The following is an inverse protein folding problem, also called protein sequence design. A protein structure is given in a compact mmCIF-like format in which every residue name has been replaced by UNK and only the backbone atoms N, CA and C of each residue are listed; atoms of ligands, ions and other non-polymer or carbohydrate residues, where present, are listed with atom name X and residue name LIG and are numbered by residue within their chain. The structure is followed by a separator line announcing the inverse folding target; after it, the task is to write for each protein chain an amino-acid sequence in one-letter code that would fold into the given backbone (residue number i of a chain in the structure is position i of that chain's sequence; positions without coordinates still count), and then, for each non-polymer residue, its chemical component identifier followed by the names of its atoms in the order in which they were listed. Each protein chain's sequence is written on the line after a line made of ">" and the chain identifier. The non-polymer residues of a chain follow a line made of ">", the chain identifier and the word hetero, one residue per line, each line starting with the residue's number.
data_IF_205521513834
#
_entry.id   IF_205521513834
#
_cell.length_a   1.000
_cell.length_b   1.000
_cell.length_c   1.000
_cell.angle_alpha   90.00
_cell.angle_beta   90.00
_cell.angle_gamma   90.00
#
_symmetry.space_group_name_H-M   'P 1'
#
loop_
_entity.id
_entity.type
_entity.pdbx_description
1 polymer ?
#
# COMPACT_ATOMS: atom_id res chain seq x y z
N UNK A 1 -26.03 95.90 -1.10
CA UNK A 1 -24.26 96.58 -0.68
C UNK A 1 -23.49 95.35 -1.66
N UNK A 2 -22.67 95.30 -2.63
CA UNK A 2 -22.24 94.89 -3.90
C UNK A 2 -20.68 94.33 -3.78
N UNK A 3 -20.11 93.52 -4.54
CA UNK A 3 -18.97 93.92 -5.20
C UNK A 3 -18.00 93.51 -4.22
N UNK A 4 -16.83 92.19 -4.37
CA UNK A 4 -15.95 91.56 -6.20
C UNK A 4 -14.47 91.46 -5.06
N UNK A 5 -14.17 90.30 -4.94
CA UNK A 5 -12.79 89.29 -5.64
C UNK A 5 -11.64 90.04 -5.29
N UNK A 6 -10.39 89.25 -5.28
CA UNK A 6 -9.18 88.36 -5.75
C UNK A 6 -8.18 87.39 -5.20
N UNK A 7 -8.40 86.64 -5.32
CA UNK A 7 -7.15 85.77 -6.21
C UNK A 7 -5.80 86.00 -4.99
N UNK A 8 -5.04 85.13 -5.04
CA UNK A 8 -3.94 84.44 -5.27
C UNK A 8 -3.19 83.28 -5.09
N UNK A 9 -2.54 82.72 -6.20
CA UNK A 9 -2.20 81.47 -7.17
C UNK A 9 -1.06 80.85 -6.53
N UNK A 10 -0.69 79.57 -6.44
CA UNK A 10 0.79 78.93 -6.38
C UNK A 10 1.12 77.72 -6.56
N UNK A 11 1.64 77.86 -7.93
CA UNK A 11 1.98 76.42 -9.14
C UNK A 11 2.77 75.94 -8.58
N UNK A 12 2.93 74.45 -8.65
CA UNK A 12 3.85 73.50 -8.23
C UNK A 12 3.97 72.64 -9.15
N UNK A 13 4.84 72.65 -10.29
CA UNK A 13 5.63 71.68 -10.90
C UNK A 13 6.18 70.17 -10.35
N UNK A 14 5.29 69.37 -10.49
CA UNK A 14 5.93 67.78 -10.33
C UNK A 14 6.75 67.33 -11.80
N UNK A 15 8.14 67.32 -12.11
CA UNK A 15 8.16 65.97 -13.11
C UNK A 15 8.46 64.97 -12.74
N UNK A 16 7.79 63.82 -13.15
CA UNK A 16 8.17 62.68 -13.37
C UNK A 16 9.03 62.17 -14.41
N UNK A 17 10.10 61.27 -14.30
CA UNK A 17 11.12 61.05 -14.88
C UNK A 17 10.43 59.04 -14.78
N UNK A 18 10.37 59.19 -16.84
CA UNK A 18 9.97 57.64 -17.21
C UNK A 18 11.07 57.26 -17.40
N UNK A 19 11.18 55.84 -16.67
CA UNK A 19 12.16 55.35 -17.08
C UNK A 19 11.68 54.15 -17.84
N UNK A 20 12.59 53.45 -19.05
CA UNK A 20 11.84 52.24 -19.75
C UNK A 20 12.25 51.03 -18.89
N UNK A 21 10.76 50.45 -18.97
CA UNK A 21 11.22 48.78 -18.31
C UNK A 21 11.91 48.20 -19.43
N UNK A 22 12.91 47.19 -19.14
CA UNK A 22 13.68 46.42 -19.93
C UNK A 22 12.83 45.14 -19.58
N UNK A 23 11.70 44.77 -20.50
CA UNK A 23 11.36 43.32 -20.25
C UNK A 23 12.34 42.33 -20.88
N UNK A 24 12.67 41.48 -19.32
CA UNK A 24 13.93 40.50 -19.65
C UNK A 24 12.52 38.98 -20.06
N UNK A 25 14.00 38.78 -20.76
CA UNK A 25 13.01 37.29 -21.64
C UNK A 25 12.51 36.84 -20.84
N UNK A 26 11.10 35.96 -20.58
CA UNK A 26 10.75 34.40 -19.80
C UNK A 26 11.68 33.75 -20.12
N UNK A 27 12.74 33.15 -19.92
CA UNK A 27 13.25 31.98 -19.94
C UNK A 27 12.47 31.35 -19.59
N UNK A 28 12.05 30.14 -20.62
CA UNK A 28 11.24 29.33 -20.09
C UNK A 28 12.01 28.47 -18.57
N UNK A 29 10.39 28.81 -18.07
CA UNK A 29 10.85 27.49 -16.80
C UNK A 29 10.03 25.94 -16.69
N UNK A 30 10.86 25.70 -17.81
CA UNK A 30 10.41 24.15 -18.45
C UNK A 30 11.32 23.44 -18.26
N UNK A 31 12.58 23.30 -17.45
CA UNK A 31 13.22 22.57 -16.69
C UNK A 31 12.40 21.86 -15.60
N UNK A 32 11.60 20.87 -16.81
CA UNK A 32 9.98 20.27 -16.63
C UNK A 32 10.82 18.99 -15.01
N UNK A 33 9.98 19.10 -14.37
CA UNK A 33 9.81 17.89 -13.25
C UNK A 33 10.34 16.63 -14.07
N UNK A 34 11.19 16.09 -13.96
CA UNK A 34 11.45 14.91 -14.98
C UNK A 34 12.24 13.91 -14.39
N UNK A 35 11.55 13.05 -13.54
CA UNK A 35 12.08 12.41 -12.57
C UNK A 35 12.26 10.55 -13.01
N UNK A 36 13.75 9.97 -13.42
CA UNK A 36 13.71 8.01 -13.74
C UNK A 36 12.74 7.33 -12.60
N UNK A 37 12.28 6.30 -12.64
CA UNK A 37 10.79 6.21 -11.80
C UNK A 37 11.29 4.36 -12.44
N UNK A 38 10.51 3.51 -11.66
CA UNK A 38 10.48 2.33 -11.90
C UNK A 38 9.42 1.84 -11.27
N UNK A 39 8.23 0.75 -11.97
CA UNK A 39 7.30 0.08 -11.44
C UNK A 39 7.79 -0.95 -9.99
N UNK A 40 6.92 -1.17 -9.12
CA UNK A 40 7.41 -1.99 -8.08
C UNK A 40 6.14 -2.47 -7.22
N UNK A 41 6.06 -3.25 -6.57
CA UNK A 41 5.33 -4.14 -5.97
C UNK A 41 3.79 -4.43 -7.04
N UNK A 42 4.02 -4.47 -7.88
CA UNK A 42 2.96 -5.48 -9.02
C UNK A 42 3.67 -5.74 -10.38
N UNK A 43 2.77 -7.02 -10.84
CA UNK A 43 3.37 -7.38 -11.75
C UNK A 43 2.80 -6.30 -13.11
N UNK A 44 1.19 -5.51 -12.88
CA UNK A 44 0.63 -4.66 -13.80
C UNK A 44 0.64 -3.51 -13.43
N UNK A 45 0.90 -2.39 -13.66
CA UNK A 45 0.10 -0.83 -13.00
C UNK A 45 -0.68 -0.21 -14.39
N UNK A 46 -1.41 -0.39 -14.31
CA UNK A 46 -2.07 0.50 -15.34
C UNK A 46 -1.81 1.84 -15.63
N UNK A 47 -1.53 2.62 -17.00
CA UNK A 47 -1.12 4.00 -17.00
C UNK A 47 -2.22 4.69 -17.76
N UNK A 48 -3.14 5.16 -17.13
CA UNK A 48 -3.77 5.75 -17.29
C UNK A 48 -4.36 7.12 -17.97
N UNK A 49 -5.13 7.24 -18.78
CA UNK A 49 -5.67 8.69 -19.80
C UNK A 49 -5.43 10.29 -18.80
N UNK A 50 -6.06 9.81 -17.41
CA UNK A 50 -5.81 11.07 -16.57
C UNK A 50 -6.06 10.03 -15.15
N UNK A 51 -6.02 11.31 -14.09
CA UNK A 51 -6.03 10.65 -12.55
C UNK A 51 -7.13 10.52 -11.69
N UNK A 52 -7.69 9.36 -12.83
CA UNK A 52 -8.62 8.79 -11.83
C UNK A 52 -8.93 7.04 -12.32
N UNK A 53 -9.30 6.91 -11.18
CA UNK A 53 -10.04 5.21 -11.14
C UNK A 53 -10.75 4.60 -12.94
N UNK A 54 -11.77 6.25 -12.93
CA UNK A 54 -12.90 5.81 -14.25
C UNK A 54 -12.52 6.18 -15.35
N UNK A 55 -10.76 6.40 -15.81
CA UNK A 55 -10.33 7.31 -17.09
C UNK A 55 -9.74 5.70 -17.57
N UNK A 56 -10.10 5.59 -18.78
CA UNK A 56 -9.18 4.11 -19.74
C UNK A 56 -7.55 3.82 -19.35
N UNK A 57 -7.28 3.13 -19.18
CA UNK A 57 -5.93 2.66 -19.28
C UNK A 57 -5.29 2.93 -20.94
N UNK A 58 -3.79 3.40 -21.15
CA UNK A 58 -3.51 3.49 -21.76
C UNK A 58 -2.33 2.00 -21.99
N UNK A 59 -1.86 1.27 -21.22
CA UNK A 59 -1.41 0.27 -21.34
C UNK A 59 -1.11 -0.23 -19.81
N UNK A 60 -0.58 -1.60 -20.09
CA UNK A 60 -0.13 -2.31 -18.19
C UNK A 60 1.54 -2.09 -18.72
N UNK A 61 2.09 -1.31 -17.93
CA UNK A 61 3.41 -1.23 -17.03
C UNK A 61 3.62 -2.71 -16.66
N UNK A 62 4.54 -3.41 -16.79
CA UNK A 62 5.20 -4.66 -15.64
C UNK A 62 6.02 -4.07 -14.77
N UNK A 63 6.28 -5.45 -14.22
CA UNK A 63 7.41 -4.91 -12.37
C UNK A 63 8.88 -4.77 -13.39
N UNK A 64 9.56 -3.79 -12.73
CA UNK A 64 10.59 -3.29 -12.88
C UNK A 64 10.62 -2.44 -14.53
N UNK A 65 9.48 -2.53 -15.35
CA UNK A 65 9.53 -0.88 -16.45
C UNK A 65 10.10 -0.27 -16.12
N UNK A 66 11.06 0.24 -16.48
CA UNK A 66 11.49 2.04 -16.46
C UNK A 66 10.14 3.10 -16.93
N UNK A 67 9.84 4.26 -16.13
CA UNK A 67 9.04 5.14 -15.85
C UNK A 67 9.66 6.42 -15.54
N UNK A 68 9.49 7.76 -16.28
CA UNK A 68 9.41 8.94 -15.89
C UNK A 68 8.12 9.40 -15.53
N UNK A 69 8.84 10.12 -13.95
CA UNK A 69 7.84 10.91 -13.72
C UNK A 69 7.55 12.46 -14.03
N UNK A 70 6.61 13.13 -14.75
CA UNK A 70 6.73 13.89 -15.50
C UNK A 70 6.61 15.58 -14.73
N UNK A 71 5.33 15.47 -13.37
CA UNK A 71 5.20 16.54 -12.93
C UNK A 71 4.37 15.76 -11.61
N UNK A 72 4.37 16.77 -10.73
CA UNK A 72 3.69 16.86 -9.31
C UNK A 72 2.41 15.95 -9.03
N UNK A 73 1.78 14.55 -8.44
CA UNK A 73 1.13 14.11 -7.71
C UNK A 73 -0.37 14.59 -7.92
N UNK A 74 -1.35 14.22 -8.36
CA UNK A 74 -2.96 14.76 -8.69
C UNK A 74 -3.89 13.51 -8.29
N UNK A 75 -4.68 13.65 -7.08
CA UNK A 75 -5.67 12.71 -6.61
C UNK A 75 -4.64 11.08 -6.42
N UNK A 76 -3.42 11.37 -5.91
CA UNK A 76 -2.26 10.32 -5.82
C UNK A 76 -1.57 9.57 -6.95
N UNK A 77 -2.35 10.30 -8.30
CA UNK A 77 -1.86 9.72 -9.12
C UNK A 77 -0.37 10.40 -9.86
N UNK A 78 0.84 9.74 -10.19
CA UNK A 78 1.87 10.24 -11.27
C UNK A 78 1.71 10.89 -12.54
N UNK A 79 1.77 11.58 -12.83
CA UNK A 79 1.66 12.04 -14.48
C UNK A 79 3.11 11.49 -14.96
N UNK A 80 2.92 10.90 -15.83
CA UNK A 80 4.16 9.45 -16.48
C UNK A 80 4.18 9.48 -17.68
N UNK A 81 5.74 9.41 -18.14
CA UNK A 81 5.91 9.05 -19.53
C UNK A 81 6.25 7.47 -19.54
N UNK A 82 5.74 6.44 -20.10
CA UNK A 82 5.95 5.17 -20.22
C UNK A 82 5.88 4.55 -21.60
N UNK A 83 6.84 3.86 -22.06
CA UNK A 83 6.78 3.53 -23.56
C UNK A 83 7.31 4.32 -24.52
N UNK A 84 7.29 5.63 -24.54
CA UNK A 84 6.65 6.65 -25.12
C UNK A 84 5.51 7.29 -25.05
N UNK A 85 4.68 6.70 -24.35
CA UNK A 85 3.36 7.37 -23.88
C UNK A 85 3.41 7.95 -22.62
N UNK A 86 2.84 9.26 -22.68
CA UNK A 86 2.42 10.38 -22.09
C UNK A 86 1.00 9.39 -20.73
N UNK A 87 0.56 9.61 -19.52
CA UNK A 87 -0.42 9.06 -18.86
C UNK A 87 -0.15 9.27 -17.29
N UNK A 88 -0.72 8.33 -16.69
CA UNK A 88 -1.16 8.44 -15.10
C UNK A 88 -1.11 7.63 -14.20
N UNK A 89 -0.14 7.03 -13.51
CA UNK A 89 0.41 6.26 -12.84
C UNK A 89 -0.18 6.09 -11.39
N UNK A 90 -0.50 5.26 -10.53
CA UNK A 90 -0.59 5.24 -9.18
C UNK A 90 -0.02 5.34 -8.29
N UNK A 91 0.73 6.07 -7.75
CA UNK A 91 2.01 6.17 -6.80
C UNK A 91 2.55 5.50 -5.79
N UNK A 92 1.72 4.59 -5.61
CA UNK A 92 1.85 3.01 -4.22
C UNK A 92 2.85 2.09 -5.30
N UNK A 93 2.82 2.25 -6.89
CA UNK A 93 3.92 1.46 -7.51
C UNK A 93 5.02 2.04 -8.22
N UNK A 94 5.10 3.00 -7.97
CA UNK A 94 6.47 3.38 -8.62
C UNK A 94 7.03 4.39 -7.77
N UNK A 95 8.59 3.50 -7.60
CA UNK A 95 9.42 4.06 -7.10
C UNK A 95 10.60 5.39 -7.81
N UNK A 96 10.94 6.06 -7.48
CA UNK A 96 11.69 7.36 -7.59
C UNK A 96 12.90 7.24 -6.88
N UNK A 97 13.52 8.21 -7.50
CA UNK A 97 15.05 8.47 -6.61
C UNK A 97 14.93 9.23 -5.33
N UNK A 98 13.79 10.60 -5.34
CA UNK A 98 13.19 11.40 -4.42
C UNK A 98 12.31 10.58 -3.38
N UNK A 99 11.51 9.69 -4.04
CA UNK A 99 10.71 9.08 -3.32
C UNK A 99 10.94 7.48 -2.36
N UNK A 100 12.42 7.15 -3.02
CA UNK A 100 12.02 5.87 -2.69
C UNK A 100 11.16 4.86 -3.48
N UNK A 101 10.96 3.75 -2.76
CA UNK A 101 10.54 2.45 -2.70
C UNK A 101 9.07 2.68 -1.71
N UNK A 102 7.73 2.75 -3.25
CA UNK A 102 6.45 2.80 -2.35
C UNK A 102 6.20 1.52 -0.83
N UNK A 103 5.38 2.06 -0.17
CA UNK A 103 5.12 1.50 1.43
C UNK A 103 3.69 1.67 1.23
N UNK A 104 3.01 0.42 1.94
CA UNK A 104 1.58 0.50 2.47
C UNK A 104 1.55 0.91 3.72
N UNK A 105 1.73 1.26 4.76
CA UNK A 105 1.54 1.83 6.06
C UNK A 105 0.20 2.02 6.49
N UNK A 106 -0.36 2.74 5.41
CA UNK A 106 -1.88 3.85 5.77
C UNK A 106 -2.16 3.61 4.07
N UNK A 107 -3.98 3.84 4.03
CA UNK A 107 -4.51 3.95 3.12
C UNK A 107 -4.52 5.63 2.65
N UNK A 108 -5.24 5.61 1.58
CA UNK A 108 -5.62 7.17 1.14
C UNK A 108 -7.21 7.15 1.69
N UNK A 109 -7.01 8.53 2.84
CA UNK A 109 -8.13 9.02 3.50
C UNK A 109 -9.28 9.98 3.11
N UNK A 110 -10.15 9.93 3.40
CA UNK A 110 -11.66 10.54 2.54
C UNK A 110 -12.97 8.94 2.50
N UNK A 111 -12.09 8.08 2.25
CA UNK A 111 -12.75 6.64 2.46
C UNK A 111 -13.11 6.01 3.52
N UNK A 112 -13.21 6.48 4.44
CA UNK A 112 -13.69 5.62 6.28
C UNK A 112 -13.11 4.59 5.86
N UNK A 113 -12.05 3.74 5.36
CA UNK A 113 -11.56 2.64 5.43
C UNK A 113 -10.87 2.31 6.58
N UNK A 114 -10.87 0.52 7.02
CA UNK A 114 -9.78 0.36 7.78
C UNK A 114 -9.95 -0.66 7.06
N UNK A 115 -8.42 -1.70 6.88
CA UNK A 115 -7.90 -2.58 6.73
C UNK A 115 -7.42 -3.59 8.37
N UNK A 116 -7.90 -4.93 7.92
CA UNK A 116 -7.23 -6.30 9.10
C UNK A 116 -6.36 -6.82 8.41
N UNK A 117 -4.84 -6.99 9.04
CA UNK A 117 -3.72 -7.89 9.02
C UNK A 117 -3.54 -8.84 10.08
N UNK A 118 -4.02 -10.24 10.12
CA UNK A 118 -3.48 -10.75 10.58
C UNK A 118 -2.02 -11.42 10.40
N UNK A 119 -1.00 -11.26 11.07
CA UNK A 119 0.38 -11.88 11.36
C UNK A 119 0.53 -13.31 11.80
N UNK A 120 0.57 -14.57 11.27
CA UNK A 120 1.06 -16.02 11.72
C UNK A 120 1.96 -16.63 11.51
N UNK A 121 2.75 -17.00 12.59
CA UNK A 121 4.44 -16.99 12.83
C UNK A 121 4.77 -16.73 14.10
N UNK A 122 3.94 -16.84 15.28
CA UNK A 122 4.16 -17.09 16.83
C UNK A 122 4.58 -18.38 17.17
N UNK A 123 3.23 -19.20 16.67
CA UNK A 123 3.79 -20.62 17.23
C UNK A 123 3.15 -21.26 18.22
N UNK A 124 1.57 -20.41 18.52
CA UNK A 124 0.82 -21.17 19.39
C UNK A 124 -0.20 -21.77 18.89
N UNK A 125 -1.35 -22.81 19.47
CA UNK A 125 -2.30 -23.33 18.53
C UNK A 125 -3.01 -21.65 17.79
N UNK A 126 -3.42 -21.94 16.17
CA UNK A 126 -4.27 -21.07 15.92
C UNK A 126 -5.44 -20.82 16.61
N UNK A 127 -6.38 -19.72 16.89
CA UNK A 127 -7.49 -19.34 17.13
C UNK A 127 -8.05 -19.13 15.90
N UNK A 128 -8.61 -20.02 15.49
CA UNK A 128 -9.45 -20.20 14.22
C UNK A 128 -10.85 -19.23 13.69
N UNK A 129 -11.09 -19.04 15.60
CA UNK A 129 -13.28 -18.47 15.57
C UNK A 129 -12.95 -17.14 15.29
N UNK A 130 -12.28 -16.37 14.80
CA UNK A 130 -12.35 -15.06 14.68
C UNK A 130 -12.03 -14.91 13.00
N UNK A 131 -11.42 -15.76 12.12
CA UNK A 131 -11.62 -15.97 10.56
C UNK A 131 -13.01 -16.17 10.82
N UNK A 132 -13.41 -17.47 11.01
CA UNK A 132 -14.62 -17.86 10.89
C UNK A 132 -16.02 -16.85 10.92
N UNK A 133 -15.73 -16.33 12.11
CA UNK A 133 -16.64 -14.55 12.67
C UNK A 133 -16.80 -13.67 11.33
N UNK A 134 -15.32 -13.40 11.11
CA UNK A 134 -15.25 -12.36 10.01
C UNK A 134 -16.11 -12.74 8.81
N UNK A 135 -15.64 -13.94 8.56
CA UNK A 135 -16.85 -14.79 7.26
C UNK A 135 -18.09 -14.77 7.13
N UNK A 136 -18.43 -14.88 8.04
CA UNK A 136 -20.30 -15.48 8.63
C UNK A 136 -20.64 -13.74 8.49
N UNK A 137 -20.04 -12.53 8.88
CA UNK A 137 -20.17 -11.32 9.13
C UNK A 137 -19.26 -10.27 7.85
N UNK A 138 -18.88 -11.33 6.60
CA UNK A 138 -18.63 -10.32 5.67
C UNK A 138 -17.75 -9.29 5.93
N UNK A 139 -17.04 -9.43 6.94
CA UNK A 139 -15.82 -8.70 7.22
C UNK A 139 -14.54 -8.87 6.45
N UNK A 140 -14.10 -8.14 5.94
CA UNK A 140 -12.95 -8.21 4.90
C UNK A 140 -11.42 -8.50 5.82
N UNK A 141 -10.73 -9.11 5.29
CA UNK A 141 -9.36 -9.16 5.88
C UNK A 141 -8.21 -9.60 5.41
N UNK A 142 -7.12 -9.24 5.29
CA UNK A 142 -6.21 -9.75 4.47
C UNK A 142 -4.62 -11.14 5.88
N UNK A 143 -4.65 -12.11 5.62
CA UNK A 143 -4.03 -13.09 6.07
C UNK A 143 -1.94 -13.06 5.95
N UNK A 144 -1.64 -12.85 6.93
CA UNK A 144 0.25 -13.04 6.24
C UNK A 144 0.66 -14.32 7.10
N UNK A 145 0.67 -15.52 6.81
CA UNK A 145 1.23 -16.27 7.53
C UNK A 145 2.91 -16.59 7.02
N UNK A 146 3.83 -17.12 8.01
CA UNK A 146 4.85 -17.33 7.91
C UNK A 146 5.11 -18.34 7.05
N UNK A 147 6.21 -19.10 5.58
CA UNK A 147 6.51 -20.45 5.38
C UNK A 147 6.59 -21.44 6.36
N UNK A 148 7.26 -20.91 7.16
CA UNK A 148 7.66 -22.19 8.20
C UNK A 148 6.22 -22.64 8.88
N UNK A 149 5.38 -21.53 9.35
CA UNK A 149 4.51 -22.14 10.17
C UNK A 149 3.17 -22.56 9.48
N UNK A 150 3.21 -22.60 7.76
CA UNK A 150 2.02 -22.89 7.01
C UNK A 150 2.62 -24.54 6.79
N UNK A 151 4.16 -25.25 6.63
CA UNK A 151 4.55 -26.42 6.82
C UNK A 151 4.10 -27.40 7.86
N UNK A 152 4.55 -26.43 8.88
CA UNK A 152 4.02 -26.88 10.20
C UNK A 152 2.70 -27.44 10.72
N UNK A 153 1.85 -26.58 10.17
CA UNK A 153 0.28 -26.60 10.59
C UNK A 153 -0.40 -26.55 9.21
N UNK A 154 0.02 -27.61 8.53
CA UNK A 154 -1.00 -27.81 6.84
C UNK A 154 -2.69 -27.42 7.39
N UNK A 155 -2.98 -28.19 7.96
CA UNK A 155 -4.23 -28.65 7.95
C UNK A 155 -5.36 -26.78 8.35
N UNK A 156 -4.77 -26.08 9.10
CA UNK A 156 -4.73 -24.57 9.67
C UNK A 156 -4.91 -24.05 8.28
N UNK A 157 -3.73 -23.94 7.51
CA UNK A 157 -3.73 -23.38 6.54
C UNK A 157 -4.42 -23.64 5.27
N UNK A 158 -4.97 -24.73 5.05
CA UNK A 158 -5.85 -24.97 4.27
C UNK A 158 -7.00 -24.63 4.52
N UNK A 159 -7.36 -24.61 5.91
CA UNK A 159 -8.90 -23.80 6.47
C UNK A 159 -8.83 -22.58 6.33
N UNK A 160 -7.52 -21.85 6.41
CA UNK A 160 -7.72 -20.53 6.30
C UNK A 160 -7.41 -20.35 5.08
N UNK A 161 -7.18 -20.81 3.62
CA UNK A 161 -7.20 -20.89 2.39
C UNK A 161 -8.75 -21.09 1.69
N UNK A 162 -9.33 -22.09 2.57
CA UNK A 162 -10.86 -22.10 1.93
C UNK A 162 -11.82 -21.12 2.64
N UNK A 163 -11.47 -20.54 3.59
CA UNK A 163 -12.25 -19.38 3.87
C UNK A 163 -12.20 -18.16 3.04
N UNK A 164 -10.99 -18.05 2.09
CA UNK A 164 -10.71 -17.48 1.02
C UNK A 164 -10.50 -15.59 1.06
N UNK A 165 -10.08 -15.75 2.24
CA UNK A 165 -9.45 -14.53 2.61
C UNK A 165 -7.62 -14.18 1.37
N UNK A 166 -7.91 -12.92 0.99
CA UNK A 166 -6.51 -12.83 1.07
C UNK A 166 -4.99 -13.25 1.78
N UNK A 167 -4.34 -13.74 1.30
CA UNK A 167 -2.94 -14.79 2.19
C UNK A 167 -2.18 -13.74 1.69
N UNK A 168 -1.51 -12.83 1.82
CA UNK A 168 -0.13 -12.16 1.13
C UNK A 168 1.55 -13.45 2.62
N UNK A 169 2.21 -12.95 2.45
CA UNK A 169 3.96 -13.61 2.94
C UNK A 169 4.03 -12.49 4.43
N UNK A 170 4.37 -13.22 4.92
CA UNK A 170 5.25 -12.62 6.28
C UNK A 170 6.87 -13.19 6.60
N UNK A 171 7.12 -13.72 5.38
CA UNK A 171 8.67 -13.94 5.49
C UNK A 171 8.76 -15.54 5.69
N UNK A 172 9.57 -16.33 5.76
CA UNK A 172 9.57 -17.52 5.82
C UNK A 172 9.77 -17.91 6.97
N UNK A 173 10.48 -17.41 8.34
CA UNK A 173 11.42 -17.60 9.68
C UNK A 173 10.93 -16.42 10.11
N UNK A 174 11.52 -15.98 11.62
CA UNK A 174 11.51 -15.09 12.24
C UNK A 174 12.63 -13.95 11.86
N UNK A 175 12.96 -13.26 10.91
CA UNK A 175 13.98 -12.68 11.06
C UNK A 175 13.88 -10.88 10.89
N UNK A 176 14.89 -10.68 11.85
CA UNK A 176 15.10 -9.10 11.96
C UNK A 176 15.76 -8.93 10.79
N UNK A 177 15.18 -8.48 9.38
CA UNK A 177 15.79 -8.17 7.79
C UNK A 177 16.88 -7.33 7.92
N UNK A 178 16.72 -6.29 8.95
CA UNK A 178 17.62 -5.25 8.21
C UNK A 178 19.12 -5.64 9.17
N UNK A 179 19.42 -6.60 10.18
CA UNK A 179 20.35 -7.27 10.33
C UNK A 179 20.95 -8.25 9.32
N UNK A 180 20.23 -8.84 8.19
CA UNK A 180 20.71 -9.90 7.68
C UNK A 180 20.78 -9.19 6.12
N UNK A 181 21.99 -9.57 5.59
CA UNK A 181 22.49 -10.01 4.05
C UNK A 181 21.09 -9.69 3.08
N UNK A 182 21.45 -8.87 1.95
CA UNK A 182 20.65 -9.12 0.79
C UNK A 182 20.19 -10.79 0.42
N UNK A 183 21.23 -11.31 0.40
CA UNK A 183 20.76 -12.94 -0.27
C UNK A 183 19.71 -13.71 0.70
N UNK A 184 20.24 -13.20 1.92
CA UNK A 184 19.52 -14.01 2.98
C UNK A 184 17.96 -13.24 3.47
N UNK A 185 17.63 -12.09 3.12
CA UNK A 185 16.59 -11.96 2.88
C UNK A 185 15.61 -11.99 1.72
N UNK A 186 16.42 -12.23 0.32
CA UNK A 186 15.70 -12.77 -0.51
C UNK A 186 15.60 -14.28 -0.46
N UNK A 187 16.14 -14.97 -0.06
CA UNK A 187 15.58 -16.49 0.20
C UNK A 187 14.86 -16.49 1.68
N UNK A 188 14.54 -15.72 2.27
CA UNK A 188 13.16 -16.11 3.09
C UNK A 188 12.07 -15.54 2.60
N UNK A 189 11.98 -14.47 1.39
CA UNK A 189 11.01 -14.15 0.79
C UNK A 189 10.67 -15.38 -0.10
N UNK A 190 11.45 -15.53 -0.99
CA UNK A 190 11.22 -16.78 -2.06
C UNK A 190 10.82 -18.52 -1.18
N UNK A 191 11.43 -18.37 -0.47
CA UNK A 191 11.41 -19.93 0.78
C UNK A 191 10.06 -19.90 1.31
N UNK A 192 9.49 -18.57 1.65
CA UNK A 192 7.84 -18.53 2.19
C UNK A 192 7.13 -18.52 0.87
N UNK A 193 6.99 -18.03 0.11
CA UNK A 193 6.39 -18.10 -1.24
C UNK A 193 6.05 -19.82 -1.66
N UNK A 194 7.27 -20.28 -1.58
CA UNK A 194 7.59 -22.03 -2.15
C UNK A 194 6.80 -22.86 -0.59
N UNK A 195 6.68 -22.43 -0.01
CA UNK A 195 6.17 -23.13 1.80
C UNK A 195 4.70 -23.04 1.48
N UNK A 196 3.81 -21.69 1.37
CA UNK A 196 2.96 -21.96 1.01
C UNK A 196 2.43 -22.14 0.24
N UNK A 197 2.84 -21.98 -0.76
CA UNK A 197 2.28 -22.60 -2.40
C UNK A 197 2.60 -24.20 -2.01
N UNK A 198 3.37 -25.13 -1.67
CA UNK A 198 3.21 -26.15 -1.24
C UNK A 198 2.19 -26.78 -0.63
N UNK A 199 1.83 -26.01 0.78
CA UNK A 199 0.41 -26.43 1.59
C UNK A 199 -0.83 -26.19 0.79
N UNK A 200 -0.94 -24.76 0.04
CA UNK A 200 -2.50 -24.61 -0.27
C UNK A 200 -2.80 -24.83 -1.81
N UNK A 201 -1.53 -24.76 -2.99
CA UNK A 201 -1.54 -25.19 -4.41
C UNK A 201 -1.75 -23.97 -4.77
N UNK A 202 -0.74 -22.20 -4.24
CA UNK A 202 -1.02 -21.42 -5.11
C UNK A 202 -0.04 -20.38 -4.44
N UNK A 203 0.76 -19.25 -5.22
CA UNK A 203 1.52 -18.23 -4.10
C UNK A 203 0.55 -17.56 -3.60
N UNK A 204 1.25 -16.74 -2.72
CA UNK A 204 1.07 -15.71 -1.97
C UNK A 204 0.31 -14.40 -2.58
N UNK A 205 -0.39 -14.10 -2.13
CA UNK A 205 -1.19 -12.39 -2.97
C UNK A 205 0.56 -11.74 -3.18
N UNK A 206 0.55 -10.93 -4.07
CA UNK A 206 1.84 -10.15 -3.60
C UNK A 206 2.33 -8.31 -2.77
N UNK A 207 1.50 -8.99 -1.58
CA UNK A 207 1.93 -8.12 -0.41
C UNK A 207 2.51 -9.51 0.45
N UNK A 208 3.50 -8.25 1.59
CA UNK A 208 5.00 -8.42 2.40
C UNK A 208 4.35 -7.88 3.38
N UNK A 209 4.40 -8.80 4.67
CA UNK A 209 4.96 -7.90 5.56
C UNK A 209 5.52 -8.42 6.89
N UNK A 210 7.10 -7.50 7.21
CA UNK A 210 7.99 -8.12 8.17
C UNK A 210 7.51 -8.54 9.69
N UNK A 211 8.41 -9.77 9.93
CA UNK A 211 8.33 -9.84 11.23
C UNK A 211 9.18 -8.16 12.17
N UNK A 212 8.02 -8.17 13.23
CA UNK A 212 8.57 -6.85 14.55
C UNK A 212 8.45 -5.69 13.50
N UNK A 213 7.44 -5.71 12.39
CA UNK A 213 7.87 -4.14 11.81
C UNK A 213 9.38 -4.07 10.82
N UNK A 214 10.31 -4.64 10.93
CA UNK A 214 11.72 -4.26 10.53
C UNK A 214 11.73 -4.35 8.96
N UNK A 215 11.83 -3.36 8.36
CA UNK A 215 12.48 -2.84 7.05
C UNK A 215 12.47 -1.89 6.86
N UNK A 216 13.94 -1.55 6.66
CA UNK A 216 14.18 -0.45 5.83
C UNK A 216 13.84 -0.18 4.64
N UNK A 217 14.51 1.51 4.07
CA UNK A 217 14.44 0.80 2.63
C UNK A 217 15.09 -0.09 1.93
N UNK A 218 16.52 -0.39 2.22
CA UNK A 218 17.00 -1.24 1.36
C UNK A 218 16.26 -2.69 1.40
N UNK A 219 15.35 -3.03 2.83
CA UNK A 219 14.84 -4.15 2.91
C UNK A 219 13.45 -4.12 1.59
N UNK A 220 12.65 -2.83 1.83
CA UNK A 220 11.79 -2.82 1.12
C UNK A 220 11.95 -2.68 -0.79
N UNK A 221 13.15 -1.93 -1.05
CA UNK A 221 13.25 -2.66 -2.83
C UNK A 221 13.59 -4.12 -2.74
N UNK A 222 14.15 -5.15 -1.79
CA UNK A 222 14.01 -6.52 -1.88
C UNK A 222 13.22 -7.25 -2.49
N UNK A 223 12.30 -6.43 -1.12
CA UNK A 223 11.19 -6.86 -1.61
C UNK A 223 9.98 -6.72 -2.53
N UNK A 224 10.41 -5.28 -3.34
CA UNK A 224 9.72 -4.87 -4.50
C UNK A 224 10.27 -5.35 -5.09
N UNK A 225 11.63 -5.68 -5.58
CA UNK A 225 12.70 -7.12 -6.47
C UNK A 225 11.82 -8.31 -6.62
N UNK A 226 11.24 -8.66 -5.63
CA UNK A 226 10.89 -10.01 -5.73
C UNK A 226 9.51 -10.04 -5.65
N UNK A 227 9.12 -8.96 -6.26
CA UNK A 227 7.46 -8.72 -6.93
C UNK A 227 6.51 -8.31 -6.14
N UNK A 228 6.47 -7.88 -4.62
CA UNK A 228 5.57 -7.87 -3.49
C UNK A 228 5.64 -6.47 -3.35
N UNK A 229 4.42 -6.10 -2.50
CA UNK A 229 4.31 -4.67 -2.42
C UNK A 229 4.36 -4.68 -0.69
N UNK A 230 5.55 -3.99 -0.11
CA UNK A 230 6.04 -3.70 1.25
C UNK A 230 4.63 -3.32 2.05
N UNK A 231 4.11 -4.27 3.27
CA UNK A 231 3.13 -3.38 4.28
C UNK A 231 3.66 -3.55 4.98
N UNK A 232 2.85 -2.42 5.87
CA UNK A 232 2.98 -2.23 7.20
C UNK A 232 1.80 -1.89 7.97
N UNK A 233 1.81 -1.35 9.38
CA UNK A 233 0.62 -0.82 9.95
C UNK A 233 0.93 0.47 11.00
N UNK A 234 -0.44 1.17 10.89
CA UNK A 234 0.17 2.05 11.76
C UNK A 234 -0.61 1.84 13.59
N UNK A 235 -1.95 1.06 13.19
CA UNK A 235 -2.38 0.55 14.39
C UNK A 235 -2.55 -1.05 15.15
N UNK A 236 -0.58 -0.96 15.57
CA UNK A 236 -0.88 -2.63 16.55
C UNK A 236 -1.67 -2.69 17.45
N UNK A 237 -2.40 -4.17 17.68
CA UNK A 237 -3.10 -4.54 18.64
C UNK A 237 -2.06 -4.66 20.23
N UNK A 238 -0.98 -5.12 19.53
CA UNK A 238 -0.17 -5.67 20.71
C UNK A 238 -0.28 -6.61 21.20
N UNK A 239 -1.01 -7.69 20.79
CA UNK A 239 -2.04 -8.68 21.37
C UNK A 239 -0.96 -10.06 21.26
N UNK A 240 -0.10 -10.38 20.54
CA UNK A 240 1.23 -11.09 20.50
C UNK A 240 1.80 -11.59 21.97
N UNK A 241 1.52 -10.68 22.59
CA UNK A 241 2.01 -11.00 24.47
C UNK A 241 1.19 -11.81 25.26
N UNK A 242 2.44 -12.36 26.54
CA UNK A 242 1.49 -13.01 27.56
C UNK A 242 0.60 -12.00 28.00
N UNK A 243 -0.51 -12.67 28.56
CA UNK A 243 -1.33 -12.01 29.36
C UNK A 243 -2.25 -10.72 29.01
N UNK A 244 -2.67 -11.03 27.83
CA UNK A 244 -3.60 -9.79 27.45
C UNK A 244 -4.73 -10.09 27.44
N UNK A 245 -5.18 -9.23 27.58
CA UNK A 245 -7.35 -9.08 27.73
C UNK A 245 -8.03 -8.64 26.41
N UNK A 246 -8.96 -9.39 26.44
CA UNK A 246 -9.75 -8.86 24.72
C UNK A 246 -9.99 -7.09 25.12
N UNK A 247 -10.39 -6.70 26.43
CA UNK A 247 -10.59 -5.49 26.60
C UNK A 247 -9.29 -4.41 26.34
N UNK A 248 -8.06 -5.06 26.88
CA UNK A 248 -6.94 -4.02 25.99
C UNK A 248 -6.88 -4.11 25.10
N UNK A 249 -7.01 -5.34 23.98
CA UNK A 249 -7.23 -5.33 22.55
C UNK A 249 -8.02 -3.92 22.23
N UNK A 250 -9.18 -3.98 22.33
CA UNK A 250 -10.22 -3.34 21.93
C UNK A 250 -9.62 -1.86 22.51
N UNK A 251 -9.48 -1.15 23.44
CA UNK A 251 -8.82 0.41 23.97
C UNK A 251 -7.38 0.11 23.39
N UNK A 252 -6.86 -0.34 22.85
CA UNK A 252 -5.78 -0.48 21.94
C UNK A 252 -5.65 -0.26 20.34
N UNK A 253 -6.98 -0.50 20.28
CA UNK A 253 -7.11 -0.65 18.84
C UNK A 253 -8.20 0.29 18.71
N UNK A 254 -9.69 0.43 19.26
CA UNK A 254 -10.53 1.26 18.66
C UNK A 254 -10.32 2.67 18.79
N UNK A 255 -9.30 3.83 19.81
CA UNK A 255 -9.80 5.02 19.74
C UNK A 255 -8.14 5.69 19.05
N UNK A 256 -7.46 4.49 18.23
CA UNK A 256 -6.56 5.03 17.61
C UNK A 256 -6.85 4.48 16.03
N UNK A 257 -7.71 3.88 15.47
CA UNK A 257 -8.04 4.21 14.10
C UNK A 257 -8.58 5.43 13.86
N UNK A 258 -7.88 5.51 12.47
CA UNK A 258 -7.90 6.71 11.89
C UNK A 258 -8.70 6.22 10.38
N UNK A 259 -8.82 7.33 9.67
CA UNK A 259 -9.17 6.79 8.08
C UNK A 259 -7.98 6.73 7.29
N UNK A 260 -8.61 5.34 6.55
CA UNK A 260 -7.30 4.58 5.85
C UNK A 260 -6.04 3.77 6.99
N UNK A 261 -6.44 3.35 7.95
CA UNK A 261 -5.69 3.03 8.82
C UNK A 261 -5.67 1.40 8.94
N UNK A 262 -5.00 0.55 8.91
CA UNK A 262 -4.13 -1.09 8.86
C UNK A 262 -4.06 -1.71 10.40
N UNK A 263 -4.92 -2.57 10.79
CA UNK A 263 -4.84 -2.65 12.01
C UNK A 263 -4.35 -4.26 12.04
N UNK A 264 -2.84 -4.45 12.89
CA UNK A 264 -2.61 -5.59 13.04
C UNK A 264 -2.64 -6.26 13.65
N UNK A 265 -3.18 -7.72 14.00
CA UNK A 265 -3.25 -8.56 14.82
C UNK A 265 -2.64 -10.06 14.84
N UNK A 266 -2.66 -10.77 15.80
CA UNK A 266 -2.03 -11.84 15.63
C UNK A 266 -3.44 -13.23 16.47
N UNK A 267 -3.20 -14.29 15.85
CA UNK A 267 -4.15 -15.59 16.03
C UNK A 267 -3.32 -16.67 16.68
N UNK A 268 -1.88 -16.90 16.85
CA UNK A 268 -1.19 -17.59 17.26
C UNK A 268 -0.49 -17.51 18.09
N UNK A 269 -0.96 -16.47 18.97
CA UNK A 269 -0.21 -15.48 20.19
C UNK A 269 -0.77 -16.55 21.24
N UNK A 270 0.10 -16.41 22.93
CA UNK A 270 0.15 -17.18 24.04
C UNK A 270 -0.84 -17.29 24.48
N UNK A 271 -1.99 -15.72 24.71
CA UNK A 271 -2.87 -15.19 24.70
C UNK A 271 -4.03 -15.29 23.84
N UNK A 272 -4.18 -15.50 22.65
CA UNK A 272 -5.69 -15.34 21.97
C UNK A 272 -6.87 -15.53 22.13
N UNK A 273 -6.71 -17.14 22.71
CA UNK A 273 -8.28 -17.29 22.66
C UNK A 273 -8.83 -16.52 23.64
N UNK A 274 -8.05 -16.00 24.76
CA UNK A 274 -8.82 -15.05 25.72
C UNK A 274 -8.85 -13.89 25.25
N UNK A 275 -7.91 -12.91 24.31
CA UNK A 275 -7.96 -11.76 23.79
C UNK A 275 -8.80 -11.41 22.75
N UNK A 276 -7.67 -11.66 21.33
CA UNK A 276 -8.30 -10.98 20.14
C UNK A 276 -9.15 -12.02 19.75
N UNK A 277 -9.47 -13.33 19.96
CA UNK A 277 -10.73 -13.83 19.58
C UNK A 277 -11.37 -13.32 19.96
N UNK A 278 -11.82 -12.73 21.35
CA UNK A 278 -12.90 -12.28 21.93
C UNK A 278 -13.12 -10.98 21.41
N UNK A 279 -11.86 -9.93 21.68
CA UNK A 279 -11.98 -8.65 20.94
C UNK A 279 -12.34 -8.03 19.53
N UNK A 280 -12.38 -9.28 18.61
CA UNK A 280 -12.31 -9.02 17.25
C UNK A 280 -13.85 -8.33 16.58
N UNK A 281 -14.67 -8.85 17.43
CA UNK A 281 -16.50 -8.92 17.09
C UNK A 281 -16.99 -7.56 17.96
N UNK A 282 -16.06 -7.32 19.27
CA UNK A 282 -16.49 -5.65 19.75
C UNK A 282 -15.79 -4.69 18.68
N UNK A 283 -14.44 -5.07 18.62
CA UNK A 283 -13.68 -3.75 17.69
C UNK A 283 -14.93 -3.64 16.20
N UNK A 284 -14.99 -4.72 15.68
CA UNK A 284 -15.58 -4.46 14.30
C UNK A 284 -16.74 -3.76 14.73
N UNK A 285 -17.77 -4.09 15.40
CA UNK A 285 -19.03 -3.14 15.83
C UNK A 285 -18.71 -1.88 16.07
N UNK A 286 -17.59 -1.35 16.76
CA UNK A 286 -17.50 0.04 17.41
C UNK A 286 -16.88 0.70 16.36
N UNK A 287 -16.22 0.02 15.18
CA UNK A 287 -15.98 0.84 14.08
C UNK A 287 -16.76 0.82 13.16
N UNK A 288 -17.97 -0.04 12.91
CA UNK A 288 -18.90 0.08 11.92
C UNK A 288 -20.03 0.96 12.26
N UNK A 289 -20.07 1.48 13.93
CA UNK A 289 -20.63 2.19 14.38
C UNK A 289 -20.02 3.36 14.09
N UNK A 290 -18.48 3.76 14.12
CA UNK A 290 -18.24 4.92 13.61
C UNK A 290 -18.22 5.39 12.04
N UNK A 291 -18.91 4.42 11.13
CA UNK A 291 -18.80 4.70 9.95
C UNK A 291 -17.67 3.63 8.93
N UNK A 292 -16.67 3.00 9.77
CA UNK A 292 -16.13 2.70 9.05
C UNK A 292 -15.98 1.26 7.90
N UNK A 293 -15.60 1.35 7.13
CA UNK A 293 -15.67 0.19 5.76
C UNK A 293 -14.28 -0.55 6.03
N UNK A 294 -14.94 -2.06 6.09
CA UNK A 294 -13.53 -2.83 6.34
C UNK A 294 -13.48 -3.08 4.68
N UNK A 295 -11.76 -3.14 4.19
CA UNK A 295 -11.10 -3.38 3.38
C UNK A 295 -10.05 -4.43 3.21
N UNK A 296 -9.62 -4.83 2.33
CA UNK A 296 -8.99 -5.83 2.35
C UNK A 296 -7.23 -5.35 1.88
N UNK A 297 -6.32 -5.76 2.36
CA UNK A 297 -4.84 -5.15 1.54
C UNK A 297 -4.89 -4.38 0.23
N UNK A 298 -5.11 -5.60 -0.70
CA UNK A 298 -5.03 -5.54 -2.40
C UNK A 298 -6.51 -4.02 -2.12
N UNK A 299 -7.56 -4.16 -1.39
CA UNK A 299 -8.51 -2.52 -1.74
C UNK A 299 -7.86 -1.00 -1.07
N UNK A 300 -6.57 -1.59 -0.03
CA UNK A 300 -6.74 -0.20 0.69
C UNK A 300 -5.17 0.27 0.20
N UNK A 301 -4.60 -0.94 -1.12
CA UNK A 301 -3.64 -0.61 -1.81
C UNK A 301 -3.96 0.01 -3.00
N UNK A 302 -5.46 0.59 -3.27
CA UNK A 302 -6.21 0.67 -4.18
C UNK A 302 -6.19 2.48 -4.06
N UNK A 303 -6.59 3.27 -4.67
CA UNK A 303 -7.38 4.97 -4.58
C UNK A 303 -9.04 4.38 -4.06
N UNK A 304 -9.19 5.46 -3.22
CA UNK A 304 -10.92 5.55 -2.92
C UNK A 304 -11.60 5.13 -4.12
N UNK A 305 -13.03 5.04 -4.06
CA UNK A 305 -13.83 3.92 -4.95
C UNK A 305 -13.17 3.41 -6.31
N UNK A 306 -11.63 2.60 -6.30
CA UNK A 306 -11.46 1.72 -7.28
C UNK A 306 -12.62 0.79 -7.34
N UNK A 307 -12.90 0.25 -8.33
CA UNK A 307 -13.99 -0.65 -8.05
C UNK A 307 -12.75 -1.83 -7.71
N UNK A 308 -13.52 -2.58 -7.08
CA UNK A 308 -12.56 -4.02 -6.62
C UNK A 308 -12.49 -4.90 -7.77
N UNK A 309 -11.75 -5.09 -7.90
CA UNK A 309 -11.28 -5.60 -9.57
C UNK A 309 -11.92 -7.25 -9.80
N UNK A 310 -12.76 -7.38 -10.60
CA UNK A 310 -13.29 -8.36 -10.90
C UNK A 310 -12.13 -9.52 -11.09
N UNK A 311 -11.91 -10.40 -10.74
CA UNK A 311 -10.53 -11.52 -10.55
C UNK A 311 -10.25 -11.63 -12.25
N UNK A 312 -9.41 -11.24 -12.79
CA UNK A 312 -8.94 -11.51 -14.56
C UNK A 312 -8.56 -13.32 -13.76
N UNK A 313 -9.77 -13.82 -14.34
CA UNK A 313 -9.20 -15.17 -14.97
C UNK A 313 -7.56 -14.87 -15.11
N UNK A 314 -6.31 -15.37 -14.51
CA UNK A 314 -5.01 -15.90 -14.99
C UNK A 314 -5.03 -16.33 -16.40
N UNK A 315 -4.09 -15.61 -17.49
CA UNK A 315 -4.64 -15.27 -18.93
C UNK A 315 -3.99 -16.93 -19.20
N UNK A 316 -4.59 -17.84 -20.13
CA UNK A 316 -4.07 -18.91 -20.48
C UNK A 316 -2.43 -19.08 -20.64
N UNK A 317 -1.56 -19.71 -19.56
CA UNK A 317 -0.19 -19.81 -19.93
C UNK A 317 0.08 -20.50 -21.07
N UNK A 318 0.56 -19.20 -22.40
CA UNK A 318 1.38 -19.42 -23.89
C UNK A 318 1.76 -21.07 -23.80
N UNK A 319 1.64 -22.00 -24.50
CA UNK A 319 2.62 -22.69 -24.40
C UNK A 319 3.99 -22.61 -24.76
N UNK A 320 4.97 -22.69 -24.11
CA UNK A 320 6.33 -22.33 -24.58
C UNK A 320 6.84 -23.23 -25.59
N UNK A 321 7.07 -23.14 -26.91
CA UNK A 321 7.48 -23.89 -27.88
C UNK A 321 8.62 -24.30 -27.31
N UNK A 322 8.65 -26.16 -27.32
CA UNK A 322 9.46 -27.30 -27.46
C UNK A 322 11.07 -26.73 -28.02
N UNK A 323 11.84 -26.52 -27.69
CA UNK A 323 13.06 -26.46 -28.86
C UNK A 323 13.88 -28.22 -29.15
N UNK A 324 13.62 -27.69 -30.31
CA UNK A 324 14.10 -29.15 -31.33
C UNK A 324 15.44 -30.07 -30.31
N UNK A 325 15.01 -30.72 -30.08
CA UNK A 325 16.25 -32.01 -29.57
C UNK A 325 17.37 -31.65 -30.82
N UNK A 326 19.02 -31.75 -30.42
CA UNK A 326 20.20 -31.98 -31.49
C UNK A 326 20.45 -33.26 -30.59
N UNK A 327 20.45 -33.85 -32.10
CA UNK A 327 21.93 -35.46 -31.72
C UNK A 327 21.15 -36.55 -31.58
#
# INVERSE_FOLDING_TARGET
>A
MAKHAWRFMRLLLLVALLAPLLAMPAVAQEDAFREAGVVVGTTGLNIRACPDVACGSRGLAQLEDPITVTGPAANGYLPVEWAGRAGWAWHLYVATGSTGTPFLQQGTPGCQRVAFIFNIGIGDPLQIHPLLWLKAENVPATIFPMGWWALAFPDDMRTIAMLGFPIGTHGDVRLNLTGFSDDEVVIDLRDSAVHIREVIGRDPAAYFTPYAADMDERVRELVAREGYLPVAWDVPADDWREDITAEYVFDRVVPNVEDGSIVEFHLDGPASAESTAIAIPMIVAALRAQGYQFVTIQDMAQPCNAATPVPGTPGAATPVAGTPAAG
#
